data_IF_316758651239
#
_entry.id   IF_316758651239
#
_cell.length_a   1.000
_cell.length_b   1.000
_cell.length_c   1.000
_cell.angle_alpha   90.00
_cell.angle_beta   90.00
_cell.angle_gamma   90.00
#
_symmetry.space_group_name_H-M   'P 1'
#
loop_
_entity.id
_entity.type
_entity.pdbx_description
1 polymer ?
#
# COMPACT_ATOMS: atom_id res chain seq x y z
N UNK A 1 35.13 7.26 34.07
CA UNK A 1 34.69 7.86 32.28
C UNK A 1 33.96 9.25 31.58
N UNK A 2 34.31 10.32 31.93
CA UNK A 2 33.33 11.77 31.71
C UNK A 2 32.77 11.72 30.43
N UNK A 3 31.46 12.60 30.26
CA UNK A 3 30.63 12.68 29.44
C UNK A 3 31.21 13.30 28.61
N UNK A 4 32.73 14.00 28.56
CA UNK A 4 32.49 14.17 27.36
C UNK A 4 33.93 13.22 26.73
N UNK A 5 34.58 12.14 27.71
CA UNK A 5 35.31 10.52 26.54
C UNK A 5 33.69 9.98 26.15
N UNK A 6 32.69 9.96 26.52
CA UNK A 6 31.66 9.01 26.90
C UNK A 6 30.85 9.95 25.05
N UNK A 7 30.86 11.18 24.92
CA UNK A 7 30.30 11.79 23.48
C UNK A 7 31.46 11.22 22.30
N UNK A 8 32.83 11.60 22.52
CA UNK A 8 33.60 11.51 21.53
C UNK A 8 34.12 10.06 21.00
N UNK A 9 33.92 8.48 22.28
CA UNK A 9 33.89 7.54 21.34
C UNK A 9 32.49 7.07 21.12
N UNK A 10 30.90 7.57 21.72
CA UNK A 10 29.77 7.77 20.45
C UNK A 10 30.22 8.34 19.20
N UNK A 11 30.61 9.06 19.00
CA UNK A 11 30.76 9.53 17.61
C UNK A 11 32.35 9.05 16.72
N UNK A 12 32.95 8.59 17.82
CA UNK A 12 34.17 7.48 16.84
C UNK A 12 33.31 6.22 16.39
N UNK A 13 32.32 5.89 17.25
CA UNK A 13 31.55 4.74 17.18
C UNK A 13 30.50 4.66 15.52
N UNK A 14 29.69 6.01 15.79
CA UNK A 14 28.93 6.52 14.86
C UNK A 14 29.88 6.63 13.28
N UNK A 15 31.18 7.38 13.25
CA UNK A 15 32.20 7.04 12.11
C UNK A 15 32.20 5.62 11.52
N UNK A 16 32.84 5.20 12.19
CA UNK A 16 33.10 3.61 12.20
C UNK A 16 31.53 2.79 11.58
N UNK A 17 30.34 3.09 12.07
CA UNK A 17 28.82 2.28 11.59
C UNK A 17 28.65 2.81 10.55
N UNK A 18 29.37 4.11 10.42
CA UNK A 18 28.88 5.24 8.66
C UNK A 18 30.14 4.77 7.84
N UNK A 19 31.36 4.50 8.28
CA UNK A 19 32.04 3.85 6.91
C UNK A 19 32.06 2.42 6.59
N UNK A 20 31.26 1.80 7.68
CA UNK A 20 31.09 -0.02 7.16
C UNK A 20 29.83 0.46 7.23
N UNK A 21 28.66 1.01 6.85
CA UNK A 21 27.66 1.15 6.19
C UNK A 21 27.93 1.68 4.38
N UNK A 22 28.82 2.29 4.35
CA UNK A 22 29.33 3.08 3.17
C UNK A 22 29.93 2.43 2.31
N UNK A 23 30.91 1.58 2.86
CA UNK A 23 31.89 0.15 2.19
C UNK A 23 30.77 -1.18 1.88
N UNK A 24 29.72 -1.12 2.62
CA UNK A 24 28.86 -2.31 2.17
C UNK A 24 28.13 -2.41 1.06
N UNK A 25 27.91 -0.48 1.28
CA UNK A 25 27.05 0.01 0.39
C UNK A 25 27.67 -0.27 -1.16
N UNK A 26 28.88 0.71 -1.29
CA UNK A 26 29.96 0.24 -1.70
C UNK A 26 29.84 -1.04 -2.84
N UNK A 27 30.57 -2.36 -1.70
CA UNK A 27 30.59 -3.76 -2.46
C UNK A 27 29.50 -4.29 -3.31
N UNK A 28 27.92 -3.84 -2.44
CA UNK A 28 27.12 -4.22 -3.01
C UNK A 28 26.73 -3.66 -4.27
N UNK A 29 27.13 -2.17 -4.41
CA UNK A 29 27.00 -1.60 -5.92
C UNK A 29 27.81 -1.92 -6.99
N UNK A 30 28.65 -2.33 -6.36
CA UNK A 30 29.87 -3.11 -7.53
C UNK A 30 29.51 -4.46 -7.86
N UNK A 31 28.85 -5.62 -7.02
CA UNK A 31 28.21 -6.47 -7.38
C UNK A 31 27.36 -6.58 -8.75
N UNK A 32 26.16 -5.11 -8.28
CA UNK A 32 25.04 -5.38 -9.43
C UNK A 32 25.50 -4.65 -10.83
N UNK A 33 25.05 -5.70 -11.34
CA UNK A 33 26.10 -5.37 -13.00
C UNK A 33 24.95 -5.21 -14.06
N UNK A 34 23.84 -4.28 -13.11
CA UNK A 34 22.90 -3.52 -14.52
C UNK A 34 21.86 -2.86 -14.03
N UNK A 35 21.99 -1.57 -14.24
CA UNK A 35 20.83 -0.53 -14.03
C UNK A 35 19.64 -1.13 -15.19
N UNK A 36 18.11 -1.26 -14.18
CA UNK A 36 17.14 -1.77 -14.87
C UNK A 36 16.99 -1.03 -16.11
N UNK A 37 16.57 0.36 -15.99
CA UNK A 37 16.20 1.37 -16.84
C UNK A 37 17.26 1.44 -17.98
N UNK A 38 18.44 1.26 -18.12
CA UNK A 38 19.90 1.09 -18.67
C UNK A 38 19.29 -0.37 -20.10
N UNK A 39 19.14 -1.41 -19.09
CA UNK A 39 19.09 -2.45 -19.62
C UNK A 39 18.06 -2.08 -20.36
N UNK A 40 16.67 -2.14 -19.88
CA UNK A 40 15.29 -2.10 -20.65
C UNK A 40 15.73 -0.77 -22.14
N UNK A 41 16.38 0.07 -22.05
CA UNK A 41 16.79 1.10 -23.34
C UNK A 41 17.09 0.02 -24.25
N UNK A 42 18.51 -0.90 -23.96
CA UNK A 42 19.33 -1.77 -24.67
C UNK A 42 18.77 -2.66 -25.64
N UNK A 43 17.38 -3.41 -24.55
CA UNK A 43 16.75 -3.80 -25.54
C UNK A 43 15.50 -3.27 -26.17
N UNK A 44 15.34 -2.30 -26.26
CA UNK A 44 14.75 -1.63 -27.44
C UNK A 44 13.19 -1.34 -27.07
N UNK A 45 13.26 -1.48 -25.50
CA UNK A 45 11.76 -1.10 -24.96
C UNK A 45 11.50 0.25 -25.45
N UNK A 46 10.21 0.34 -25.81
CA UNK A 46 9.66 1.49 -25.89
C UNK A 46 8.74 1.78 -24.65
N UNK A 47 8.83 3.36 -24.24
CA UNK A 47 7.55 4.06 -23.45
C UNK A 47 6.42 3.14 -23.46
N UNK A 48 5.70 2.91 -22.71
CA UNK A 48 3.68 2.71 -22.91
C UNK A 48 3.61 4.27 -22.58
N UNK A 49 2.39 4.10 -24.02
CA UNK A 49 1.78 5.66 -24.20
C UNK A 49 0.30 4.97 -24.09
N UNK A 50 -0.16 6.29 -22.98
CA UNK A 50 -2.14 6.12 -23.38
C UNK A 50 -2.17 7.33 -23.68
N UNK A 51 -3.50 7.20 -24.69
CA UNK A 51 -4.04 8.18 -25.10
C UNK A 51 -5.03 8.67 -24.27
N UNK A 52 -5.88 9.63 -24.24
CA UNK A 52 -6.61 10.64 -23.64
C UNK A 52 -7.92 9.85 -23.24
N UNK A 53 -8.21 9.00 -23.69
CA UNK A 53 -9.46 7.99 -23.57
C UNK A 53 -9.28 6.50 -22.83
N UNK A 54 -7.88 5.99 -22.32
CA UNK A 54 -7.35 5.09 -22.23
C UNK A 54 -7.73 4.68 -20.87
N UNK A 55 -7.17 5.77 -19.71
CA UNK A 55 -7.75 5.28 -18.51
C UNK A 55 -9.10 6.36 -17.75
N UNK A 56 -9.85 6.12 -17.43
CA UNK A 56 -11.02 6.84 -17.11
C UNK A 56 -11.87 6.64 -15.99
N UNK A 57 -12.51 7.58 -15.33
CA UNK A 57 -13.22 7.53 -13.94
C UNK A 57 -14.43 6.79 -14.57
N UNK A 58 -14.67 6.16 -14.28
CA UNK A 58 -15.74 5.04 -14.86
C UNK A 58 -16.81 5.11 -13.72
N UNK A 59 -16.62 4.94 -11.98
CA UNK A 59 -18.06 5.02 -11.25
C UNK A 59 -17.48 6.23 -9.85
N UNK A 60 -17.85 6.38 -9.41
CA UNK A 60 -17.75 7.35 -8.01
C UNK A 60 -18.56 7.03 -6.94
N UNK A 61 -17.86 5.91 -6.35
CA UNK A 61 -18.65 5.41 -4.91
C UNK A 61 -18.38 6.69 -4.09
N UNK A 62 -20.15 6.74 -3.17
CA UNK A 62 -19.89 7.41 -2.17
C UNK A 62 -20.61 7.00 -1.51
N UNK A 63 -20.36 7.38 -0.02
CA UNK A 63 -20.97 6.93 1.35
C UNK A 63 -20.51 7.27 2.70
N UNK A 64 -19.32 6.97 2.57
CA UNK A 64 -18.23 7.02 3.77
C UNK A 64 -18.51 8.64 4.03
N UNK A 65 -18.72 8.90 5.57
CA UNK A 65 -18.93 10.22 6.18
C UNK A 65 -17.49 11.23 6.40
N UNK A 66 -16.64 10.32 6.65
CA UNK A 66 -14.90 10.71 6.73
C UNK A 66 -14.59 10.33 5.68
N UNK A 67 -13.05 10.74 5.90
CA UNK A 67 -11.91 10.37 5.14
C UNK A 67 -11.28 8.69 4.99
N UNK A 68 -11.19 8.41 3.66
CA UNK A 68 -11.20 6.97 3.69
C UNK A 68 -9.97 6.91 3.66
N UNK A 69 -9.22 5.66 4.18
CA UNK A 69 -7.64 5.57 4.74
C UNK A 69 -7.20 4.49 3.43
N UNK A 70 -8.26 3.23 3.53
CA UNK A 70 -7.36 2.19 3.33
C UNK A 70 -8.31 1.25 2.34
N UNK A 71 -8.55 0.96 1.39
CA UNK A 71 -9.26 -0.07 0.47
C UNK A 71 -8.39 -1.35 0.18
N UNK A 72 -9.06 -2.22 -0.39
CA UNK A 72 -8.62 -3.45 -1.02
C UNK A 72 -9.68 -4.28 -1.88
N UNK A 73 -9.24 -4.79 -2.88
CA UNK A 73 -10.15 -5.11 -4.24
C UNK A 73 -10.28 -7.21 -3.44
N UNK A 74 -11.41 -7.40 -3.75
CA UNK A 74 -11.53 -9.08 -3.36
C UNK A 74 -11.06 -9.79 -4.94
N UNK A 75 -10.49 -11.22 -4.78
CA UNK A 75 -9.70 -11.25 -5.88
C UNK A 75 -10.79 -11.94 -7.32
N UNK A 76 -12.31 -11.94 -6.33
CA UNK A 76 -13.62 -11.89 -7.98
C UNK A 76 -13.68 -10.96 -8.33
N UNK A 77 -12.92 -10.13 -8.21
CA UNK A 77 -13.02 -8.48 -8.91
C UNK A 77 -14.65 -7.52 -8.58
N UNK A 78 -15.31 -8.08 -8.10
CA UNK A 78 -17.07 -7.54 -8.12
C UNK A 78 -17.18 -6.83 -6.54
N UNK A 79 -16.56 -7.37 -5.81
CA UNK A 79 -16.88 -6.61 -4.58
C UNK A 79 -15.28 -5.24 -4.26
N UNK A 80 -15.30 -4.36 -3.29
CA UNK A 80 -13.87 -3.76 -2.57
C UNK A 80 -14.66 -3.46 -1.56
N UNK A 81 -13.55 -3.62 -0.99
CA UNK A 81 -13.91 -3.21 0.85
C UNK A 81 -13.17 -1.81 1.18
N UNK A 82 -13.67 -1.03 1.83
CA UNK A 82 -13.05 0.28 2.66
C UNK A 82 -13.06 0.80 3.37
N UNK A 83 -12.66 1.11 4.42
CA UNK A 83 -11.53 1.61 5.69
C UNK A 83 -11.92 2.98 6.17
N UNK A 84 -12.47 3.68 6.93
CA UNK A 84 -12.92 4.94 7.05
C UNK A 84 -12.62 5.21 8.53
N UNK A 85 -12.57 6.92 8.75
CA UNK A 85 -12.28 7.85 9.76
C UNK A 85 -13.40 7.47 10.32
N UNK A 86 -14.82 7.13 10.26
CA UNK A 86 -16.18 7.56 10.37
C UNK A 86 -16.27 6.00 11.41
N UNK A 87 -15.47 4.82 10.88
CA UNK A 87 -15.50 3.89 12.22
C UNK A 87 -16.18 2.74 11.45
N UNK A 88 -16.37 2.92 9.95
CA UNK A 88 -16.94 1.79 9.30
C UNK A 88 -16.29 1.11 8.03
N UNK A 89 -16.48 -0.07 7.74
CA UNK A 89 -16.31 -0.86 6.37
C UNK A 89 -17.19 -0.76 5.81
N UNK A 90 -17.07 -0.11 5.11
CA UNK A 90 -18.32 -0.44 3.36
C UNK A 90 -17.33 -1.39 2.52
N UNK A 91 -18.69 -2.37 2.37
CA UNK A 91 -18.16 -3.55 1.07
C UNK A 91 -19.36 -3.35 0.01
N UNK A 92 -18.46 -2.86 -0.43
CA UNK A 92 -18.97 -2.40 -2.33
C UNK A 92 -19.54 -3.05 -2.91
N UNK A 93 -20.12 -3.39 -4.02
CA UNK A 93 -20.00 -3.75 -5.56
C UNK A 93 -19.51 -2.78 -6.35
N UNK A 94 -18.15 -3.31 -7.17
CA UNK A 94 -17.49 -2.54 -8.01
C UNK A 94 -18.19 -2.33 -8.98
N UNK A 95 -18.87 -3.23 -9.61
CA UNK A 95 -20.10 -2.68 -11.17
C UNK A 95 -21.04 -1.90 -11.00
N UNK A 96 -21.68 -2.19 -9.89
CA UNK A 96 -23.12 -1.46 -9.68
C UNK A 96 -22.91 0.16 -8.45
N UNK A 97 -21.76 0.07 -8.00
CA UNK A 97 -21.58 0.58 -7.22
C UNK A 97 -22.28 1.15 -5.55
N UNK A 98 -23.48 -0.89 -5.60
CA UNK A 98 -23.82 -0.62 -4.22
C UNK A 98 -23.53 -0.85 -3.11
N UNK A 99 -23.63 -0.46 -2.15
CA UNK A 99 -23.32 -1.23 -0.67
C UNK A 99 -23.97 -2.58 -0.35
N UNK A 100 -23.01 -3.95 -0.55
CA UNK A 100 -23.44 -4.55 -0.04
C UNK A 100 -23.44 -5.24 1.68
N UNK A 101 -22.53 -4.48 2.19
CA UNK A 101 -22.56 -4.71 3.66
C UNK A 101 -21.67 -3.11 4.29
N UNK A 102 -22.37 -3.01 5.68
CA UNK A 102 -22.15 -1.68 6.04
C UNK A 102 -21.20 -2.29 7.36
N UNK A 103 -20.12 -2.01 8.00
CA UNK A 103 -19.86 -2.62 9.21
C UNK A 103 -19.82 -1.95 9.99
N UNK A 104 -20.17 -2.26 10.96
CA UNK A 104 -19.73 -0.50 12.40
C UNK A 104 -18.74 -1.21 12.92
N UNK A 105 -17.75 -0.54 12.85
CA UNK A 105 -16.27 -1.03 13.98
C UNK A 105 -16.70 -0.23 15.55
N UNK A 106 -16.46 -0.92 16.58
CA UNK A 106 -16.30 -0.61 18.00
C UNK A 106 -15.30 0.65 18.03
N UNK A 107 -14.62 1.37 17.22
CA UNK A 107 -13.38 2.01 17.58
C UNK A 107 -13.01 2.80 15.94
N UNK A 108 -13.70 4.04 16.34
CA UNK A 108 -13.01 5.10 15.10
C UNK A 108 -11.60 5.32 14.33
N UNK A 109 -11.44 6.00 13.63
CA UNK A 109 -10.29 5.39 12.50
C UNK A 109 -9.37 4.54 12.65
N UNK A 110 -10.34 3.82 11.23
CA UNK A 110 -9.72 2.38 10.89
C UNK A 110 -9.16 2.68 9.50
N UNK A 111 -7.81 2.22 10.53
CA UNK A 111 -6.71 2.88 9.30
C UNK A 111 -6.25 1.74 7.94
N UNK A 112 -6.49 0.62 8.47
CA UNK A 112 -6.64 -0.52 7.41
C UNK A 112 -7.82 -1.20 7.12
N UNK A 113 -7.27 -2.24 5.95
CA UNK A 113 -8.43 -3.29 5.77
C UNK A 113 -7.62 -4.37 4.68
N UNK A 114 -8.43 -5.34 4.64
CA UNK A 114 -7.89 -6.20 3.69
C UNK A 114 -8.57 -7.27 3.47
N UNK A 115 -8.90 -7.86 2.11
CA UNK A 115 -9.93 -8.88 2.11
C UNK A 115 -8.88 -10.42 2.24
N UNK A 116 -9.90 -11.42 2.52
CA UNK A 116 -9.08 -12.33 2.67
C UNK A 116 -8.89 -13.35 1.07
N UNK A 117 -7.76 -14.04 0.57
CA UNK A 117 -8.05 -14.96 -0.46
C UNK A 117 -9.01 -15.38 -1.22
N UNK A 118 -9.94 -15.70 -0.02
CA UNK A 118 -11.13 -16.60 -0.88
C UNK A 118 -12.39 -15.76 -0.86
N UNK A 119 -12.43 -14.33 -0.11
CA UNK A 119 -12.70 -13.33 -0.46
C UNK A 119 -14.77 -13.53 0.08
N UNK A 120 -14.45 -14.26 1.43
CA UNK A 120 -15.41 -14.41 2.22
C UNK A 120 -15.03 -14.09 3.52
N UNK A 121 -13.99 -13.00 4.13
CA UNK A 121 -13.65 -12.72 5.48
C UNK A 121 -13.03 -11.32 4.94
N UNK A 122 -13.11 -10.10 5.89
CA UNK A 122 -12.53 -9.20 5.67
C UNK A 122 -11.88 -8.84 7.06
N UNK A 123 -10.53 -8.51 7.37
CA UNK A 123 -9.61 -7.77 8.18
C UNK A 123 -9.80 -6.40 8.20
N UNK A 124 -9.90 -5.70 9.26
CA UNK A 124 -9.27 -4.12 9.66
C UNK A 124 -8.79 -4.01 10.89
N UNK A 125 -8.14 -2.87 11.19
CA UNK A 125 -7.29 -2.51 12.36
C UNK A 125 -6.91 -0.97 12.48
N UNK A 126 -6.81 -0.15 13.60
CA UNK A 126 -6.82 1.39 12.95
C UNK A 126 -6.18 1.85 14.51
N UNK A 127 -6.79 2.72 15.43
CA UNK A 127 -6.40 3.05 16.60
C UNK A 127 -6.09 2.52 17.80
N UNK A 128 -7.11 1.50 17.92
CA UNK A 128 -7.29 0.51 19.06
C UNK A 128 -6.19 -0.76 19.22
N UNK A 129 -5.01 -0.57 18.29
CA UNK A 129 -4.28 -1.79 18.49
C UNK A 129 -5.02 -3.04 17.94
N UNK A 130 -5.98 -3.33 17.68
CA UNK A 130 -6.62 -4.70 17.29
C UNK A 130 -6.70 -4.55 15.70
N UNK A 131 -6.55 -5.78 15.36
CA UNK A 131 -7.17 -6.45 14.27
C UNK A 131 -8.40 -7.26 14.12
N UNK A 132 -9.40 -6.47 13.64
CA UNK A 132 -10.46 -7.56 13.90
C UNK A 132 -10.66 -8.11 12.38
N UNK A 133 -11.47 -9.24 12.71
CA UNK A 133 -11.84 -9.96 11.50
C UNK A 133 -12.85 -10.52 10.86
N UNK A 134 -13.62 -9.97 9.84
CA UNK A 134 -15.10 -10.36 10.14
C UNK A 134 -15.54 -11.31 8.54
N UNK A 135 -16.64 -11.98 8.90
CA UNK A 135 -16.81 -12.93 7.65
C UNK A 135 -18.26 -12.64 7.29
N UNK A 136 -18.43 -12.17 6.09
CA UNK A 136 -19.29 -11.79 5.29
C UNK A 136 -20.48 -12.53 4.82
N UNK A 137 -20.24 -14.11 5.08
CA UNK A 137 -21.36 -15.07 4.69
C UNK A 137 -22.42 -15.09 6.07
N UNK A 138 -21.54 -14.55 7.60
CA UNK A 138 -22.20 -14.80 9.00
C UNK A 138 -23.69 -13.84 8.97
N UNK A 139 -24.58 -14.48 9.31
CA UNK A 139 -25.80 -13.86 9.53
C UNK A 139 -25.74 -12.76 10.58
N UNK A 140 -26.31 -11.57 10.37
CA UNK A 140 -26.40 -10.17 10.86
C UNK A 140 -26.86 -10.24 12.24
N UNK A 141 -26.41 -9.64 13.31
CA UNK A 141 -27.25 -9.97 14.67
C UNK A 141 -28.46 -8.82 14.91
N UNK A 142 -29.36 -8.82 15.32
CA UNK A 142 -30.56 -7.85 15.60
C UNK A 142 -30.61 -6.70 15.04
N UNK A 143 -29.30 -5.63 15.84
CA UNK A 143 -29.37 -4.25 14.93
C UNK A 143 -28.67 -4.32 13.34
N UNK A 144 -28.83 -5.59 12.70
CA UNK A 144 -27.94 -5.06 11.48
C UNK A 144 -26.21 -5.49 11.29
N UNK A 145 -25.78 -5.31 12.24
CA UNK A 145 -24.44 -5.53 12.52
C UNK A 145 -23.58 -6.91 12.19
N UNK A 146 -22.72 -6.88 11.30
CA UNK A 146 -21.82 -8.16 11.69
C UNK A 146 -21.34 -8.56 12.17
N UNK A 147 -21.64 -9.86 13.11
CA UNK A 147 -20.41 -9.76 14.52
C UNK A 147 -18.94 -10.24 14.25
N UNK A 148 -17.70 -9.66 15.10
CA UNK A 148 -16.37 -10.07 15.62
C UNK A 148 -16.43 -11.32 15.14
N UNK A 149 -15.54 -12.03 14.12
CA UNK A 149 -15.44 -13.50 13.96
C UNK A 149 -13.93 -13.75 14.91
N UNK A 150 -12.99 -13.29 14.82
CA UNK A 150 -11.66 -13.25 15.68
C UNK A 150 -11.24 -11.71 15.83
N UNK A 151 -10.84 -11.49 17.16
CA UNK A 151 -9.95 -10.41 17.55
C UNK A 151 -8.68 -10.80 17.43
N UNK A 152 -7.44 -10.49 16.69
CA UNK A 152 -6.04 -10.22 17.17
C UNK A 152 -5.68 -9.11 17.65
N UNK A 153 -5.17 -9.44 18.91
CA UNK A 153 -5.00 -8.55 20.29
C UNK A 153 -3.31 -8.82 20.47
N UNK A 154 -2.70 -7.44 20.29
CA UNK A 154 -0.99 -7.73 21.01
C UNK A 154 -0.02 -6.53 20.04
N UNK A 155 -0.56 -5.85 19.16
CA UNK A 155 0.06 -4.30 19.38
C UNK A 155 -0.09 -3.60 20.21
N UNK A 156 1.27 -2.92 20.70
CA UNK A 156 1.47 -2.04 21.75
C UNK A 156 0.73 -0.73 21.24
N UNK A 157 0.45 -0.40 19.85
CA UNK A 157 0.23 1.09 19.58
C UNK A 157 -1.28 1.11 18.07
N UNK A 158 -0.98 1.87 17.44
CA UNK A 158 -1.94 1.59 16.02
C UNK A 158 -1.32 0.67 14.81
N UNK A 159 -2.71 -0.26 14.67
CA UNK A 159 -2.33 -0.73 13.82
C UNK A 159 -2.40 -0.21 12.34
N UNK A 160 -1.45 0.08 11.59
CA UNK A 160 -1.27 1.16 10.48
C UNK A 160 -1.44 0.19 8.68
N UNK A 161 -1.41 -0.99 8.85
CA UNK A 161 -1.52 -2.03 7.87
C UNK A 161 -2.05 -2.80 8.00
N UNK A 162 -3.25 -3.86 7.31
CA UNK A 162 -2.86 -5.40 7.57
C UNK A 162 -3.39 -6.21 6.17
N UNK A 163 -2.84 -7.07 5.64
CA UNK A 163 -2.66 -7.86 4.65
C UNK A 163 -2.58 -9.32 4.76
N UNK A 164 -3.97 -9.78 4.13
CA UNK A 164 -3.84 -11.41 4.01
C UNK A 164 -2.50 -11.96 3.59
N UNK A 165 -1.73 -13.15 3.93
CA UNK A 165 -0.85 -13.65 2.97
C UNK A 165 -1.32 -14.41 2.16
N UNK A 166 -0.64 -13.93 0.54
CA UNK A 166 -1.68 -14.12 -0.44
C UNK A 166 -1.61 -16.37 -0.27
N UNK A 167 -2.55 -16.72 -1.19
CA UNK A 167 -2.76 -18.06 -1.05
C UNK A 167 -2.98 -18.70 0.10
N UNK A 168 -2.99 -18.12 1.36
CA UNK A 168 -3.53 -18.31 2.73
C UNK A 168 -4.76 -17.62 3.31
N UNK A 169 -5.59 -18.31 3.42
CA UNK A 169 -6.88 -17.53 4.46
C UNK A 169 -6.63 -17.65 5.89
N UNK A 170 -5.55 -18.68 6.33
CA UNK A 170 -5.27 -18.51 7.65
C UNK A 170 -4.24 -17.96 8.25
N UNK A 171 -3.57 -16.85 7.56
CA UNK A 171 -2.47 -16.00 8.11
C UNK A 171 -2.81 -14.31 7.56
N UNK A 172 -2.16 -13.25 8.52
CA UNK A 172 -2.74 -12.60 8.65
C UNK A 172 -1.49 -11.34 8.60
N UNK A 173 -0.15 -10.79 8.22
CA UNK A 173 0.47 -9.89 8.42
C UNK A 173 0.06 -8.43 8.96
N UNK A 174 0.64 -7.99 10.02
CA UNK A 174 -0.20 -6.21 10.64
C UNK A 174 0.76 -5.49 10.90
N UNK A 175 0.83 -4.39 10.78
CA UNK A 175 2.05 -4.06 10.66
C UNK A 175 1.08 -2.59 11.63
N UNK A 176 2.52 -2.29 12.63
CA UNK A 176 2.03 -1.63 13.68
C UNK A 176 3.10 -0.07 13.99
N UNK A 177 2.16 1.34 14.69
CA UNK A 177 3.16 1.98 15.13
C UNK A 177 4.13 1.74 15.91
N UNK A 178 4.00 0.86 16.68
CA UNK A 178 4.64 0.27 17.58
C UNK A 178 6.12 -0.63 17.06
N UNK A 179 6.53 0.05 15.60
CA UNK A 179 7.82 -0.25 14.95
C UNK A 179 7.86 -1.95 15.04
N UNK A 180 7.03 -2.18 15.18
CA UNK A 180 6.69 -3.96 14.62
C UNK A 180 5.76 -4.71 13.44
N UNK A 181 6.08 -5.76 12.75
CA UNK A 181 5.02 -6.04 12.06
C UNK A 181 4.80 -7.25 12.69
N UNK A 182 3.96 -8.15 12.44
CA UNK A 182 3.52 -9.13 13.27
C UNK A 182 2.72 -10.72 12.68
N UNK A 183 3.16 -11.70 12.16
CA UNK A 183 2.44 -12.83 11.48
C UNK A 183 1.35 -13.49 12.14
N UNK A 184 0.36 -13.68 12.12
CA UNK A 184 -0.86 -14.00 13.31
C UNK A 184 -1.32 -15.35 11.96
N UNK A 185 -1.64 -16.43 13.15
CA UNK A 185 -2.62 -16.81 12.70
C UNK A 185 -4.05 -17.06 13.31
N UNK A 186 -4.89 -16.51 12.32
CA UNK A 186 -6.23 -16.31 12.45
C UNK A 186 -6.98 -17.46 13.30
N UNK A 187 -6.76 -18.82 12.88
CA UNK A 187 -7.72 -19.75 13.88
C UNK A 187 -7.25 -19.64 15.03
N UNK A 188 -6.24 -19.52 15.54
CA UNK A 188 -5.64 -19.47 17.01
C UNK A 188 -5.83 -18.58 17.87
N UNK A 189 -5.60 -17.37 17.21
CA UNK A 189 -5.53 -15.85 17.21
C UNK A 189 -4.19 -15.41 18.06
N UNK A 190 -2.96 -16.38 17.39
CA UNK A 190 -2.00 -16.03 18.45
C UNK A 190 -1.06 -15.77 17.71
N UNK A 191 -0.05 -14.69 17.87
CA UNK A 191 1.28 -14.47 17.16
C UNK A 191 2.26 -15.64 16.88
N UNK A 192 2.01 -15.96 15.72
CA UNK A 192 3.52 -16.71 15.01
C UNK A 192 4.64 -16.00 14.81
N UNK A 193 4.70 -14.95 14.14
CA UNK A 193 6.30 -14.56 14.49
C UNK A 193 5.98 -13.10 14.63
N UNK A 194 7.36 -12.43 15.19
CA UNK A 194 7.50 -11.13 15.42
C UNK A 194 8.64 -10.69 14.52
N UNK A 195 8.32 -9.39 13.57
CA UNK A 195 9.32 -8.91 12.79
C UNK A 195 9.52 -7.46 13.17
N UNK A 196 10.79 -7.44 13.72
CA UNK A 196 10.89 -6.22 13.65
C UNK A 196 11.37 -5.81 15.68
N UNK A 197 11.89 -4.41 15.99
CA UNK A 197 12.29 -3.90 17.25
C UNK A 197 13.38 -3.07 17.22
N UNK A 198 14.82 -3.42 16.91
CA UNK A 198 16.03 -2.92 16.97
C UNK A 198 16.75 -3.18 16.26
N UNK A 199 16.54 -2.86 14.97
CA UNK A 199 17.44 -2.77 13.55
C UNK A 199 16.15 -2.10 12.89
N UNK A 200 16.87 -0.47 12.80
CA UNK A 200 16.92 0.46 11.29
C UNK A 200 17.03 -0.44 10.41
N UNK A 201 16.14 -1.14 9.53
CA UNK A 201 16.70 -2.19 8.32
C UNK A 201 15.10 -1.61 6.91
N UNK A 202 15.25 0.31 6.77
CA UNK A 202 14.31 0.75 5.64
C UNK A 202 14.66 2.28 5.25
N UNK A 203 13.06 2.82 5.21
CA UNK A 203 13.05 3.91 4.58
C UNK A 203 13.06 5.05 6.14
N UNK A 204 13.63 5.67 5.45
CA UNK A 204 14.13 7.39 6.10
C UNK A 204 13.34 7.79 6.71
N UNK A 205 11.81 7.13 6.29
CA UNK A 205 10.47 7.79 6.95
C UNK A 205 9.58 6.75 6.98
N UNK A 206 8.07 6.98 7.35
CA UNK A 206 7.18 5.63 7.66
C UNK A 206 6.49 4.99 5.91
N UNK A 207 6.78 3.97 5.84
CA UNK A 207 6.22 3.12 4.85
C UNK A 207 4.53 2.93 4.74
N UNK A 208 3.94 3.42 3.93
CA UNK A 208 2.62 3.58 4.38
C UNK A 208 1.97 2.65 2.99
N UNK A 209 2.42 1.98 2.31
CA UNK A 209 2.01 0.56 1.24
C UNK A 209 3.13 -0.07 1.29
N UNK A 210 3.03 -1.36 0.76
CA UNK A 210 3.56 -2.64 0.36
C UNK A 210 2.95 -2.94 -0.55
N UNK A 211 3.34 -3.54 -1.76
CA UNK A 211 2.72 -4.52 -2.69
C UNK A 211 4.54 -5.36 -3.61
N UNK A 212 3.69 -6.72 -3.12
CA UNK A 212 4.71 -7.96 -3.99
C UNK A 212 3.51 -8.24 -5.02
N UNK A 213 4.73 -8.67 -6.36
CA UNK A 213 4.58 -9.48 -7.13
C UNK A 213 5.43 -10.26 -7.62
N UNK A 214 5.56 -11.38 -7.16
CA UNK A 214 6.62 -12.55 -7.48
C UNK A 214 7.85 -11.93 -6.85
N UNK A 215 8.70 -12.21 -6.90
CA UNK A 215 10.08 -11.59 -6.77
C UNK A 215 10.51 -9.93 -6.45
N UNK A 216 9.25 -9.41 -6.72
CA UNK A 216 10.04 -7.92 -6.43
C UNK A 216 8.82 -7.33 -5.04
N UNK A 217 8.91 -6.19 -5.08
CA UNK A 217 8.29 -5.85 -4.03
C UNK A 217 8.43 -3.73 -4.06
N UNK A 218 7.46 -3.23 -4.30
CA UNK A 218 7.35 -1.75 -4.04
C UNK A 218 7.23 -1.17 -2.58
N UNK A 219 7.86 -0.27 -2.14
CA UNK A 219 7.32 1.14 -1.31
C UNK A 219 7.01 1.67 -1.59
N UNK A 220 5.75 2.34 -0.62
CA UNK A 220 5.69 4.04 -1.13
C UNK A 220 6.03 4.73 0.20
N UNK A 221 6.49 5.88 0.78
CA UNK A 221 7.19 6.64 1.70
C UNK A 221 6.91 8.19 1.43
N UNK A 222 6.78 8.51 2.95
CA UNK A 222 6.40 9.91 2.80
C UNK A 222 8.16 10.64 2.68
N UNK A 223 9.13 9.90 2.25
CA UNK A 223 10.12 11.15 1.72
C UNK A 223 9.67 11.43 0.33
N UNK A 224 8.73 11.08 -0.51
CA UNK A 224 8.34 11.48 -1.53
C UNK A 224 8.95 10.88 -2.91
N UNK A 225 9.36 9.33 -2.56
CA UNK A 225 10.00 8.06 -3.06
C UNK A 225 9.19 7.12 -3.36
N UNK A 226 9.11 6.58 -4.67
CA UNK A 226 8.36 5.08 -4.51
C UNK A 226 9.69 4.45 -4.58
N UNK A 227 9.82 3.36 -4.54
CA UNK A 227 11.48 2.25 -4.29
C UNK A 227 10.76 1.01 -4.78
N UNK A 228 11.77 0.45 -5.93
CA UNK A 228 10.89 -0.83 -5.92
C UNK A 228 12.34 -1.87 -5.41
N UNK A 229 12.14 -3.35 -5.05
CA UNK A 229 13.41 -3.86 -4.53
C UNK A 229 13.20 -5.66 -5.04
N UNK A 230 13.92 -6.52 -5.27
CA UNK A 230 14.07 -7.54 -5.51
C UNK A 230 14.41 -8.22 -4.03
N UNK A 231 13.14 -9.39 -3.96
CA UNK A 231 13.34 -9.93 -2.58
C UNK A 231 14.86 -11.14 -2.86
N UNK A 232 15.23 -11.43 -3.81
CA UNK A 232 15.99 -12.60 -4.18
C UNK A 232 17.32 -11.88 -3.52
N UNK A 233 17.63 -10.14 -3.70
CA UNK A 233 19.07 -9.92 -3.63
C UNK A 233 18.59 -8.64 -2.82
N UNK A 234 18.07 -8.85 -2.04
CA UNK A 234 17.46 -7.74 -1.11
C UNK A 234 17.74 -6.40 -1.57
N UNK A 235 18.16 -5.97 -2.61
CA UNK A 235 18.29 -4.32 -3.52
C UNK A 235 17.30 -3.83 -4.07
N UNK A 236 17.57 -2.41 -3.74
CA UNK A 236 17.00 -1.76 -4.70
C UNK A 236 17.18 -1.31 -5.96
N UNK A 237 16.05 -2.18 -7.06
CA UNK A 237 16.04 -2.15 -8.82
C UNK A 237 16.04 -0.71 -8.80
N UNK A 238 15.00 0.49 -8.48
CA UNK A 238 14.95 1.56 -8.67
C UNK A 238 14.39 2.53 -8.17
N UNK A 239 13.98 4.15 -7.86
CA UNK A 239 13.44 4.81 -7.46
C UNK A 239 12.73 5.69 -8.23
N UNK A 240 11.64 5.75 -8.07
CA UNK A 240 10.29 6.80 -8.64
C UNK A 240 10.48 7.98 -7.97
N UNK A 241 11.07 9.21 -8.45
CA UNK A 241 10.68 10.60 -7.38
C UNK A 241 10.46 11.50 -8.96
N UNK A 242 9.61 12.42 -8.56
CA UNK A 242 9.21 13.66 -10.09
C UNK A 242 9.95 14.70 -9.04
N UNK A 243 10.61 14.98 -9.96
CA UNK A 243 11.49 16.50 -9.21
C UNK A 243 10.13 17.39 -9.20
N UNK A 244 9.57 18.14 -8.68
CA UNK A 244 8.42 19.17 -8.25
C UNK A 244 9.77 20.48 -8.14
N UNK A 245 9.76 21.48 -8.95
CA UNK A 245 10.56 22.68 -8.32
C UNK A 245 10.90 23.08 -6.71
N UNK A 246 10.30 24.45 -6.83
CA UNK A 246 10.75 24.88 -5.26
C UNK A 246 10.09 24.42 -4.70
N UNK A 247 8.89 23.84 -4.80
CA UNK A 247 7.40 23.32 -3.63
C UNK A 247 7.80 22.07 -3.58
N UNK A 248 7.58 22.32 -2.30
CA UNK A 248 7.46 20.86 -1.34
C UNK A 248 6.34 20.00 -1.95
N UNK A 249 8.00 18.19 -1.98
CA UNK A 249 7.83 17.02 -2.66
C UNK A 249 6.23 16.47 -2.13
N UNK A 250 5.29 16.41 -2.80
CA UNK A 250 3.87 15.61 -2.28
C UNK A 250 4.49 14.29 -1.75
N UNK A 251 4.16 13.99 -0.58
CA UNK A 251 4.38 12.71 -0.06
C UNK A 251 3.61 11.38 -0.94
N UNK A 252 4.50 10.56 -1.10
CA UNK A 252 3.80 9.18 -1.80
C UNK A 252 3.19 8.42 -0.71
N UNK A 253 1.42 8.77 -0.60
CA UNK A 253 0.89 7.92 0.49
C UNK A 253 0.85 7.09 0.05
N UNK A 254 0.50 6.29 -1.28
CA UNK A 254 -0.50 4.73 -1.43
C UNK A 254 0.80 4.37 -3.06
N UNK A 255 0.64 3.12 -2.95
CA UNK A 255 1.62 2.78 -4.27
C UNK A 255 1.12 1.04 -4.49
N UNK A 256 0.48 0.96 -6.24
CA UNK A 256 0.11 -0.41 -6.61
C UNK A 256 0.74 -0.76 -7.60
N UNK A 257 0.92 -1.68 -8.24
CA UNK A 257 1.34 -2.44 -9.64
C UNK A 257 0.08 -3.23 -10.45
N UNK A 258 0.15 -2.65 -11.23
CA UNK A 258 -0.13 -3.99 -12.55
C UNK A 258 -0.06 -5.13 -12.61
N UNK A 259 -0.97 -6.19 -12.66
CA UNK A 259 -0.73 -7.51 -12.86
C UNK A 259 0.55 -7.93 -13.93
N UNK A 260 0.87 -6.93 -14.45
CA UNK A 260 2.46 -7.44 -15.29
C UNK A 260 3.33 -6.97 -15.10
N UNK A 261 3.38 -6.04 -13.42
CA UNK A 261 4.40 -5.39 -13.15
C UNK A 261 4.90 -3.92 -13.82
N UNK A 262 4.47 -3.75 -15.33
CA UNK A 262 4.85 -2.73 -15.74
C UNK A 262 4.56 -1.60 -15.38
N UNK A 263 3.49 -1.43 -15.33
CA UNK A 263 3.09 -0.23 -14.69
C UNK A 263 3.03 0.06 -12.94
N UNK A 264 3.28 1.15 -12.20
CA UNK A 264 3.24 1.70 -11.58
C UNK A 264 2.31 2.93 -10.71
N UNK A 265 1.20 2.77 -10.21
CA UNK A 265 0.25 3.61 -9.71
C UNK A 265 0.67 4.11 -8.34
N UNK A 266 0.98 5.33 -8.25
CA UNK A 266 1.58 6.26 -7.07
C UNK A 266 0.38 7.41 -6.79
N UNK A 267 0.10 7.16 -5.53
CA UNK A 267 -0.53 8.24 -5.06
C UNK A 267 -0.08 9.14 -4.07
N UNK A 268 -0.66 10.28 -4.24
CA UNK A 268 0.07 11.10 -3.63
C UNK A 268 -0.95 12.35 -3.09
N UNK A 269 -0.25 13.07 -1.69
CA UNK A 269 -0.52 13.75 -0.85
C UNK A 269 -1.51 15.20 -1.16
N UNK A 270 -1.18 16.03 -2.80
CA UNK A 270 -1.86 16.52 -3.51
C UNK A 270 -2.76 15.98 -4.04
N UNK A 271 -3.69 14.97 -4.42
CA UNK A 271 -4.26 14.16 -4.37
C UNK A 271 -4.11 14.17 -6.63
N UNK A 272 -2.87 14.12 -6.83
CA UNK A 272 -2.58 13.55 -7.74
C UNK A 272 -2.10 11.92 -8.00
N UNK A 273 -2.24 11.16 -9.01
CA UNK A 273 -1.91 9.82 -8.93
C UNK A 273 -1.52 9.64 -10.28
N UNK A 274 0.56 9.62 -9.68
CA UNK A 274 1.42 9.12 -11.18
C UNK A 274 1.42 7.81 -11.44
N UNK A 275 1.05 7.38 -12.98
CA UNK A 275 1.50 6.31 -13.30
C UNK A 275 2.80 6.16 -13.94
N UNK A 276 3.41 5.60 -13.42
CA UNK A 276 5.08 5.10 -13.81
C UNK A 276 5.17 4.09 -14.63
N UNK A 277 5.82 4.25 -15.76
CA UNK A 277 6.55 2.76 -16.31
C UNK A 277 8.14 2.13 -15.57
N UNK A 278 7.71 0.87 -14.37
CA UNK A 278 8.36 0.80 -13.79
C UNK A 278 9.73 0.11 -14.83
N UNK A 279 10.01 0.16 -15.64
CA UNK A 279 11.30 -0.47 -16.62
C UNK A 279 11.81 0.79 -16.90
N UNK A 280 11.30 1.51 -16.95
CA UNK A 280 11.88 3.06 -17.53
C UNK A 280 12.16 4.42 -16.59
N UNK A 281 11.75 3.53 -15.61
CA UNK A 281 11.76 5.07 -14.85
C UNK A 281 11.01 6.62 -15.29
N UNK A 282 9.88 6.43 -16.06
CA UNK A 282 9.43 7.53 -16.45
C UNK A 282 7.99 7.56 -16.01
N UNK A 283 6.82 8.60 -16.17
CA UNK A 283 6.08 8.96 -16.18
C UNK A 283 5.23 8.62 -17.27
N UNK A 284 4.23 8.05 -17.51
CA UNK A 284 3.30 7.61 -18.69
C UNK A 284 2.15 8.86 -18.75
N UNK A 285 1.54 8.87 -17.49
CA UNK A 285 0.17 9.50 -17.05
C UNK A 285 0.23 10.31 -15.83
N UNK A 286 -0.68 11.25 -15.28
CA UNK A 286 -1.26 12.03 -13.76
C UNK A 286 -2.41 11.49 -14.52
N UNK A 287 -3.28 10.77 -13.21
CA UNK A 287 -4.74 10.67 -13.26
C UNK A 287 -5.44 12.07 -12.61
N UNK A 288 -4.25 12.78 -11.78
CA UNK A 288 -4.97 14.69 -11.31
C UNK A 288 -5.28 15.28 -12.21
N UNK A 289 -4.86 14.89 -13.45
CA UNK A 289 -5.14 16.02 -14.53
C UNK A 289 -6.16 15.26 -15.49
N UNK A 290 -6.90 14.35 -15.00
CA UNK A 290 -7.97 13.60 -15.79
C UNK A 290 -9.09 14.33 -15.34
N UNK A 291 -10.53 14.69 -15.83
CA UNK A 291 -11.81 14.94 -15.69
C UNK A 291 -11.95 14.47 -14.67
N UNK A 292 -12.35 14.58 -13.52
CA UNK A 292 -13.23 13.76 -12.31
C UNK A 292 -12.06 13.34 -11.42
N UNK A 293 -11.00 13.70 -11.51
CA UNK A 293 -10.33 13.16 -10.43
C UNK A 293 -10.22 13.75 -8.97
N UNK A 294 -9.56 13.32 -7.76
CA UNK A 294 -9.55 13.73 -6.53
C UNK A 294 -9.12 15.31 -6.20
N UNK A 295 -9.78 15.70 -5.38
CA UNK A 295 -9.86 17.42 -4.71
C UNK A 295 -8.81 17.71 -3.65
N UNK A 296 -8.66 16.43 -3.08
CA UNK A 296 -7.90 16.06 -1.93
C UNK A 296 -6.92 14.42 -1.84
N UNK A 297 -6.11 14.70 -0.82
CA UNK A 297 -5.38 13.54 -0.73
C UNK A 297 -5.87 12.35 -1.00
N UNK A 298 -5.11 11.61 -2.12
CA UNK A 298 -5.08 10.17 -2.49
C UNK A 298 -4.26 9.36 -1.00
N UNK A 299 -5.39 8.31 -0.30
CA UNK A 299 -4.51 7.62 1.33
C UNK A 299 -4.51 6.10 0.93
N UNK A 300 -5.78 6.00 -0.55
CA UNK A 300 -5.09 4.43 -0.85
C UNK A 300 -5.16 4.31 -2.39
N UNK A 301 -4.68 3.00 -3.27
CA UNK A 301 -4.78 2.40 -4.27
C UNK A 301 -5.08 1.18 -3.77
N UNK A 302 -5.40 0.57 -4.92
CA UNK A 302 -5.99 -1.12 -5.09
C UNK A 302 -6.54 -1.25 -6.48
N UNK A 303 -5.55 -2.14 -7.01
CA UNK A 303 -5.79 -2.87 -8.48
C UNK A 303 -7.15 -4.28 -8.16
N UNK A 304 -7.69 -4.32 -8.74
CA UNK A 304 -8.51 -5.24 -9.04
C UNK A 304 -7.82 -6.46 -9.26
N UNK A 305 -8.15 -7.82 -9.31
CA UNK A 305 -7.31 -9.19 -9.17
C UNK A 305 -6.85 -9.53 -10.88
N UNK A 306 -7.40 -9.28 -11.99
CA UNK A 306 -7.04 -9.09 -13.25
C UNK A 306 -5.88 -7.76 -13.77
N UNK A 307 -6.43 -6.79 -12.98
CA UNK A 307 -5.70 -5.50 -13.79
C UNK A 307 -6.54 -4.67 -14.41
N UNK A 308 -8.13 -5.18 -14.20
CA UNK A 308 -8.40 -4.24 -15.12
C UNK A 308 -9.14 -2.74 -14.76
N UNK A 309 -8.99 -2.70 -13.54
CA UNK A 309 -9.63 -1.49 -12.67
C UNK A 309 -8.25 -1.31 -11.68
N UNK A 310 -8.99 -0.06 -11.16
CA UNK A 310 -8.01 0.53 -9.98
C UNK A 310 -8.81 1.35 -9.53
N UNK A 311 -9.61 1.57 -8.04
CA UNK A 311 -9.85 2.32 -7.34
C UNK A 311 -8.47 3.16 -6.46
N UNK A 312 -9.46 4.11 -6.62
CA UNK A 312 -8.71 5.64 -5.37
C UNK A 312 -9.23 5.57 -4.22
N UNK A 313 -8.77 5.93 -2.99
CA UNK A 313 -9.63 6.76 -1.95
C UNK A 313 -8.87 7.73 -1.72
N UNK A 314 -9.88 8.09 -1.02
CA UNK A 314 -9.27 9.97 -1.02
C UNK A 314 -9.94 10.11 0.69
N UNK A 315 -9.21 11.39 1.06
CA UNK A 315 -9.96 12.01 2.04
C UNK A 315 -10.99 13.40 1.78
N UNK A 316 -11.34 13.38 0.34
CA UNK A 316 -12.69 13.84 0.03
C UNK A 316 -14.11 12.92 0.68
N UNK A 317 -13.91 11.76 1.05
CA UNK A 317 -14.66 10.98 1.37
C UNK A 317 -15.21 9.56 0.39
N UNK A 318 -14.65 10.16 -1.06
CA UNK A 318 -15.00 9.16 -2.23
C UNK A 318 -14.43 8.38 -2.44
N UNK A 319 -14.65 7.20 -3.11
CA UNK A 319 -13.99 6.07 -3.93
C UNK A 319 -13.99 6.22 -5.39
N UNK A 320 -13.04 6.22 -6.13
CA UNK A 320 -13.01 6.38 -7.45
C UNK A 320 -12.37 4.85 -7.99
N UNK A 321 -13.54 4.58 -9.32
CA UNK A 321 -13.10 3.26 -9.84
C UNK A 321 -12.83 3.91 -11.48
N UNK A 322 -10.93 3.65 -11.68
CA UNK A 322 -10.85 3.66 -13.07
C UNK A 322 -10.28 2.68 -13.65
N UNK A 323 -11.18 2.47 -14.75
CA UNK A 323 -10.83 1.01 -16.07
C UNK A 323 -9.98 1.51 -17.13
N UNK A 324 -9.36 0.80 -17.87
CA UNK A 324 -8.87 0.89 -19.24
C UNK A 324 -9.78 0.78 -19.68
N UNK A 325 -10.18 2.43 -20.75
CA UNK A 325 -10.94 2.47 -22.04
C UNK A 325 -11.13 1.56 -23.45
N UNK A 326 -11.52 1.16 -23.89
CA UNK A 326 -11.71 -0.11 -24.96
C UNK A 326 -10.49 -1.39 -24.82
N UNK A 327 -10.83 -2.40 -25.80
CA UNK A 327 -10.13 -3.77 -25.98
C UNK A 327 -8.96 -3.83 -25.33
N UNK A 328 -8.21 -2.85 -24.76
CA UNK A 328 -6.62 -3.05 -24.47
C UNK A 328 -6.88 -4.04 -22.93
N UNK A 329 -6.84 -4.98 -22.81
CA UNK A 329 -6.78 -5.60 -21.30
C UNK A 329 -5.18 -5.39 -21.00
N UNK A 330 -5.48 -5.04 -19.74
CA UNK A 330 -3.68 -4.64 -19.11
C UNK A 330 -2.94 -6.41 -18.78
N UNK A 331 -2.12 -6.37 -19.64
CA UNK A 331 -1.04 -7.01 -19.69
C UNK A 331 -0.56 -7.07 -18.93
#
# INVERSE_FOLDING_TARGET
MSVAELKERHAAAIEAVNDLRERLKQRRQQLLDADVAGYARSLGRSQVTFGPTDLVCCRTLQGHTGKVYSLDWTPERDRIVSASQDGRLIVWNAQTSQKTHAIKLPCAWVMTCAFSPTGQSVACGGLDGMCSIFNLNSATDRDGNLPVSVTLNGHKGYVSCCQYVPDEDIHIITSSGDQTCVLWDITTGLRTTVFGGEFQSGHTADVLRYFSYGNRFGTGSDDGTCRLFDIRNGHQLQVYYQQHGDKEVPLVTSIAFSISGRLLFAGYSNGDCYVWDTLLARVVLNLGSVKNSHENRISCLGLSADGSSLCTGSWDTNLKIWAFGGHRKVI
#
